data_IF_222422737319
#
_entry.id   IF_222422737319
#
_cell.length_a   1.000
_cell.length_b   1.000
_cell.length_c   1.000
_cell.angle_alpha   90.00
_cell.angle_beta   90.00
_cell.angle_gamma   90.00
#
_symmetry.space_group_name_H-M   'P 1'
#
loop_
_entity.id
_entity.type
_entity.pdbx_description
1 polymer ?
#
# COMPACT_ATOMS: atom_id res chain seq x y z
N UNK A 1 -23.56 12.29 0.71
CA UNK A 1 -22.27 11.39 0.98
C UNK A 1 -23.23 10.18 1.88
N UNK A 2 -23.19 9.05 1.08
CA UNK A 2 -23.75 7.96 1.90
C UNK A 2 -22.82 7.47 2.95
N UNK A 3 -23.39 6.93 3.83
CA UNK A 3 -22.95 6.48 5.49
C UNK A 3 -21.64 5.04 4.99
N UNK A 4 -22.64 4.59 3.88
CA UNK A 4 -21.74 3.44 3.68
C UNK A 4 -20.78 3.68 2.87
N UNK A 5 -20.29 4.67 1.77
CA UNK A 5 -19.15 4.99 1.33
C UNK A 5 -18.20 5.32 2.04
N UNK A 6 -18.22 6.33 3.58
CA UNK A 6 -17.71 6.91 4.49
C UNK A 6 -16.69 5.52 4.92
N UNK A 7 -17.37 4.76 5.56
CA UNK A 7 -16.89 3.34 5.79
C UNK A 7 -16.43 2.65 4.80
N UNK A 8 -15.89 2.56 3.57
CA UNK A 8 -15.28 2.16 2.12
C UNK A 8 -14.30 2.66 2.26
N UNK A 9 -14.70 4.37 2.53
CA UNK A 9 -12.88 4.92 2.29
C UNK A 9 -12.43 4.47 3.45
N UNK A 10 -12.83 4.03 4.49
CA UNK A 10 -11.75 3.97 5.95
C UNK A 10 -11.39 2.90 5.87
N UNK A 11 -12.04 1.46 5.03
CA UNK A 11 -12.02 0.47 5.01
C UNK A 11 -10.76 -0.20 4.18
N UNK A 12 -11.01 1.17 2.91
CA UNK A 12 -10.00 1.17 1.99
C UNK A 12 -8.50 1.26 2.89
N UNK A 13 -8.32 2.55 3.15
CA UNK A 13 -6.88 3.06 4.26
C UNK A 13 -6.42 2.17 4.81
N UNK A 14 -7.62 1.63 5.79
CA UNK A 14 -6.93 0.46 6.38
C UNK A 14 -6.25 -0.69 5.97
N UNK A 15 -6.82 -1.40 5.08
CA UNK A 15 -6.20 -2.05 4.03
C UNK A 15 -5.13 -1.95 3.23
N UNK A 16 -4.60 -0.75 2.76
CA UNK A 16 -4.11 0.09 1.82
C UNK A 16 -3.00 -0.32 3.41
N UNK A 17 -2.58 0.44 4.54
CA UNK A 17 -1.84 0.16 5.05
C UNK A 17 -0.97 -0.84 5.65
N UNK A 18 -2.23 -1.80 5.84
CA UNK A 18 -1.45 -3.01 6.31
C UNK A 18 -0.60 -3.76 5.31
N UNK A 19 -0.78 -3.43 3.95
CA UNK A 19 -0.55 -4.03 3.07
C UNK A 19 0.82 -3.57 3.08
N UNK A 20 0.94 -2.17 3.05
CA UNK A 20 2.71 -1.56 3.01
C UNK A 20 3.12 -2.33 4.51
N UNK A 21 2.63 -2.29 5.76
CA UNK A 21 3.24 -2.57 7.08
C UNK A 21 4.00 -4.03 6.59
N UNK A 22 3.06 -4.93 6.18
CA UNK A 22 3.47 -6.22 5.36
C UNK A 22 4.83 -6.50 4.74
N UNK A 23 4.60 -5.16 3.49
CA UNK A 23 5.87 -4.77 2.56
C UNK A 23 7.36 -4.51 3.41
N UNK A 24 6.72 -3.64 4.01
CA UNK A 24 7.78 -2.95 4.95
C UNK A 24 8.38 -4.07 5.79
N UNK A 25 7.81 -4.75 6.54
CA UNK A 25 8.64 -6.07 7.30
C UNK A 25 8.70 -6.95 6.21
N UNK A 26 9.07 -7.38 4.78
CA UNK A 26 9.02 -8.61 4.56
C UNK A 26 11.10 -7.78 3.80
N UNK A 27 11.14 -6.63 3.41
CA UNK A 27 12.15 -5.45 3.57
C UNK A 27 13.18 -5.67 4.62
N UNK A 28 12.60 -5.15 5.51
CA UNK A 28 13.33 -5.68 7.21
C UNK A 28 13.81 -6.88 6.85
N UNK A 29 12.90 -8.06 7.25
CA UNK A 29 13.60 -9.53 6.97
C UNK A 29 14.31 -9.46 6.55
N UNK A 30 14.04 -9.53 4.98
CA UNK A 30 15.08 -9.76 3.59
C UNK A 30 16.36 -8.94 3.70
N UNK A 31 16.62 -7.58 4.76
CA UNK A 31 18.00 -6.81 4.70
C UNK A 31 19.03 -7.00 4.72
N UNK A 32 18.95 -8.71 4.93
CA UNK A 32 20.70 -8.90 4.53
C UNK A 32 20.34 -10.40 4.01
N UNK A 33 19.11 -10.55 2.77
CA UNK A 33 19.22 -12.06 2.02
C UNK A 33 19.76 -11.51 0.88
N UNK A 34 21.09 -12.66 0.41
CA UNK A 34 22.54 -12.52 -0.58
C UNK A 34 21.19 -13.55 -1.32
N UNK A 35 20.41 -14.12 -1.57
CA UNK A 35 20.28 -14.92 -2.46
C UNK A 35 18.29 -14.92 -2.21
N UNK A 36 17.89 -14.79 -3.54
CA UNK A 36 16.47 -15.04 -3.66
C UNK A 36 16.35 -16.57 -4.35
N UNK A 37 15.05 -17.20 -3.75
CA UNK A 37 14.93 -18.43 -4.18
C UNK A 37 14.93 -18.99 -5.79
N UNK A 38 14.59 -17.80 -6.40
CA UNK A 38 15.19 -17.80 -8.22
C UNK A 38 16.40 -17.89 -8.17
N UNK A 39 17.30 -17.67 -8.08
CA UNK A 39 18.94 -17.91 -7.82
C UNK A 39 19.21 -16.23 -8.56
N UNK A 40 18.73 -15.17 -8.69
CA UNK A 40 18.81 -14.28 -9.51
C UNK A 40 19.71 -13.03 -8.72
N UNK A 41 20.13 -13.34 -7.36
CA UNK A 41 21.01 -12.38 -7.14
C UNK A 41 20.13 -11.86 -5.56
N UNK A 42 20.98 -10.35 -4.62
CA UNK A 42 20.35 -10.47 -3.73
C UNK A 42 18.87 -9.93 -3.67
N UNK A 43 18.09 -9.83 -2.73
CA UNK A 43 16.82 -8.90 -2.30
C UNK A 43 16.56 -7.94 -2.88
N UNK A 44 15.71 -7.58 -3.32
CA UNK A 44 15.01 -5.76 -4.01
C UNK A 44 14.29 -5.18 -3.28
N UNK A 45 14.48 -4.32 -2.58
CA UNK A 45 13.51 -3.48 -1.88
C UNK A 45 12.38 -3.50 -2.54
N UNK A 46 11.46 -3.57 -2.10
CA UNK A 46 9.73 -3.66 -2.40
C UNK A 46 8.95 -2.44 -2.23
N UNK A 47 8.42 -1.72 -2.58
CA UNK A 47 7.47 -0.36 -2.62
C UNK A 47 5.81 -1.03 -2.53
N UNK A 48 5.13 -0.28 -2.15
CA UNK A 48 3.59 -0.37 -2.50
C UNK A 48 3.15 1.16 -3.36
N UNK A 49 2.30 0.76 -4.18
CA UNK A 49 2.07 2.47 -5.06
C UNK A 49 0.65 2.08 -4.71
N UNK A 50 0.19 3.44 -4.51
CA UNK A 50 -1.26 3.33 -3.88
C UNK A 50 -2.40 4.23 -5.22
N UNK A 51 -3.33 4.23 -5.47
CA UNK A 51 -3.75 4.56 -6.64
C UNK A 51 -5.09 5.54 -5.91
N UNK A 52 -5.60 6.58 -5.86
CA UNK A 52 -7.17 6.74 -5.23
C UNK A 52 -8.10 6.48 -6.20
N UNK A 53 -9.04 6.02 -5.70
CA UNK A 53 -10.26 4.97 -6.12
C UNK A 53 -10.99 6.62 -6.38
N UNK A 54 -11.30 6.29 -8.01
CA UNK A 54 -12.37 7.34 -8.71
C UNK A 54 -13.72 6.49 -9.30
N UNK A 55 -14.81 7.47 -8.86
CA UNK A 55 -16.03 6.48 -9.48
C UNK A 55 -16.16 6.42 -10.92
N UNK A 56 -15.28 7.45 -11.73
CA UNK A 56 -15.12 7.13 -13.02
C UNK A 56 -15.37 5.68 -13.83
N UNK A 57 -14.26 4.73 -12.87
CA UNK A 57 -13.71 3.36 -13.12
C UNK A 57 -14.63 2.65 -12.99
N UNK A 58 -16.04 2.92 -11.82
CA UNK A 58 -16.96 1.88 -11.41
C UNK A 58 -17.91 1.18 -12.57
N UNK A 59 -18.30 0.01 -12.72
CA UNK A 59 -19.06 -1.18 -13.44
C UNK A 59 -20.05 -0.32 -13.65
N UNK A 60 -21.21 0.37 -12.71
CA UNK A 60 -22.07 1.17 -12.32
C UNK A 60 -21.58 2.74 -13.57
N UNK A 61 -20.91 3.44 -13.12
CA UNK A 61 -20.70 4.64 -14.10
C UNK A 61 -20.13 3.73 -15.74
N UNK A 62 -19.70 2.52 -16.14
CA UNK A 62 -19.50 2.32 -17.48
C UNK A 62 -20.97 1.95 -17.92
N UNK A 63 -21.90 1.52 -17.65
CA UNK A 63 -23.31 0.81 -17.34
C UNK A 63 -24.70 2.26 -17.65
N UNK A 64 -23.80 3.00 -16.61
CA UNK A 64 -24.57 4.50 -16.98
C UNK A 64 -24.33 5.14 -18.27
N UNK A 65 -22.87 5.31 -18.94
CA UNK A 65 -22.19 5.98 -19.83
C UNK A 65 -22.77 5.14 -20.81
N UNK A 66 -22.84 3.57 -20.89
CA UNK A 66 -23.63 3.21 -22.28
C UNK A 66 -25.18 3.33 -22.63
N UNK A 67 -25.96 3.57 -20.88
CA UNK A 67 -27.33 3.69 -21.57
C UNK A 67 -27.89 4.94 -21.89
N UNK A 68 -26.71 6.18 -21.46
CA UNK A 68 -26.92 7.53 -21.30
C UNK A 68 -26.89 7.93 -22.82
N UNK A 69 -25.88 7.19 -23.85
CA UNK A 69 -25.70 7.79 -24.89
C UNK A 69 -24.19 8.75 -24.73
N UNK A 70 -23.04 8.45 -24.52
CA UNK A 70 -21.94 9.12 -24.45
C UNK A 70 -22.37 10.55 -24.04
N UNK A 71 -22.63 11.26 -23.43
CA UNK A 71 -22.85 12.90 -22.91
C UNK A 71 -21.41 12.88 -22.04
N UNK A 72 -19.82 13.08 -22.27
CA UNK A 72 -18.73 13.05 -21.86
C UNK A 72 -18.60 13.50 -20.45
N UNK A 73 -19.83 14.55 -19.87
CA UNK A 73 -19.93 15.74 -18.81
C UNK A 73 -21.05 15.72 -17.65
N UNK A 74 -21.75 14.43 -18.19
CA UNK A 74 -22.28 13.66 -17.29
C UNK A 74 -21.79 13.10 -15.41
N UNK A 75 -22.49 13.83 -14.55
CA UNK A 75 -21.59 14.42 -13.56
C UNK A 75 -20.71 13.20 -13.02
N UNK A 76 -20.00 13.55 -12.16
CA UNK A 76 -18.71 12.78 -11.71
C UNK A 76 -19.69 12.01 -10.59
N UNK A 77 -19.72 10.35 -10.73
CA UNK A 77 -20.07 9.93 -9.90
C UNK A 77 -20.23 10.38 -8.40
N UNK A 78 -21.03 11.11 -7.26
CA UNK A 78 -20.56 11.44 -5.95
C UNK A 78 -19.98 10.50 -5.42
N UNK A 79 -19.52 9.64 -5.22
CA UNK A 79 -19.27 8.22 -4.17
C UNK A 79 -18.41 6.93 -4.78
N UNK A 80 -17.24 7.84 -5.15
CA UNK A 80 -16.38 6.55 -5.09
C UNK A 80 -14.93 7.87 -4.65
N UNK A 81 -14.50 7.17 -3.29
CA UNK A 81 -13.20 7.79 -2.40
C UNK A 81 -12.68 6.75 -1.91
N UNK A 82 -11.79 6.72 -1.75
CA UNK A 82 -10.40 6.02 -1.28
C UNK A 82 -9.42 5.78 -1.86
N UNK A 83 -8.31 4.60 -0.86
CA UNK A 83 -7.12 4.00 -1.98
C UNK A 83 -7.03 2.50 -2.37
N UNK A 84 -6.21 2.22 -3.46
CA UNK A 84 -6.32 0.72 -3.33
C UNK A 84 -4.60 1.02 -3.23
N UNK A 85 -4.00 -0.07 -3.37
CA UNK A 85 -2.72 -0.80 -3.66
C UNK A 85 -2.45 -1.33 -5.29
N UNK A 86 -2.46 -0.83 -6.35
CA UNK A 86 -2.30 -1.20 -7.53
C UNK A 86 -1.02 -1.86 -8.42
N UNK A 87 0.09 -1.71 -7.26
CA UNK A 87 1.42 -3.00 -7.71
C UNK A 87 2.07 -3.15 -6.54
N UNK A 88 2.71 -4.06 -6.22
CA UNK A 88 3.98 -3.80 -5.33
C UNK A 88 5.33 -3.60 -6.51
N UNK A 89 5.99 -2.93 -6.49
CA UNK A 89 7.41 -2.49 -7.39
C UNK A 89 8.94 -3.04 -6.92
N UNK A 90 9.62 -3.34 -7.26
CA UNK A 90 10.59 -3.74 -6.88
C UNK A 90 11.39 -2.55 -7.30
N UNK A 91 12.35 -2.39 -6.11
CA UNK A 91 13.32 -0.51 -6.60
C UNK A 91 14.59 -0.96 -7.46
N UNK A 92 14.33 -0.22 -8.39
CA UNK A 92 15.74 -0.60 -9.62
C UNK A 92 16.56 0.35 -9.49
N UNK A 93 16.18 1.36 -9.25
CA UNK A 93 16.56 3.09 -9.32
C UNK A 93 17.81 2.84 -8.10
N UNK A 94 17.48 2.60 -7.19
CA UNK A 94 18.53 2.50 -6.17
C UNK A 94 19.98 1.19 -6.25
N UNK A 95 21.32 1.78 -6.27
CA UNK A 95 22.09 0.07 -6.14
C UNK A 95 22.31 -0.29 -5.05
N UNK A 96 22.50 -1.87 -5.33
CA UNK A 96 22.85 -2.45 -4.69
C UNK A 96 23.56 -2.70 -3.57
N UNK A 97 24.13 -2.63 -2.28
CA UNK A 97 25.36 -2.44 -1.45
C UNK A 97 26.33 -3.49 -1.67
N UNK A 98 27.00 -2.96 -2.36
CA UNK A 98 28.79 -3.77 -2.23
C UNK A 98 29.44 -3.82 -1.36
N UNK A 99 30.02 -4.99 -0.47
CA UNK A 99 30.32 -4.78 1.02
C UNK A 99 31.33 -6.26 0.25
N UNK A 100 32.58 -6.42 0.86
CA UNK A 100 33.85 -6.84 0.76
C UNK A 100 33.87 -7.97 1.61
N UNK A 101 33.57 -9.35 1.63
CA UNK A 101 33.61 -10.49 2.54
C UNK A 101 34.03 -11.72 1.81
N UNK A 102 35.20 -12.16 1.56
CA UNK A 102 35.84 -12.96 0.89
C UNK A 102 35.31 -14.56 1.51
N UNK A 103 34.93 -14.34 2.54
CA UNK A 103 34.37 -15.83 3.51
C UNK A 103 33.05 -16.10 3.14
N UNK A 104 32.38 -15.11 2.74
CA UNK A 104 31.15 -15.65 2.50
C UNK A 104 30.39 -16.55 1.09
N UNK A 105 29.70 -17.83 1.29
CA UNK A 105 29.40 -18.07 0.42
C UNK A 105 29.02 -17.84 -1.20
N UNK A 106 28.36 -16.70 -0.95
CA UNK A 106 27.74 -16.10 -2.24
C UNK A 106 28.74 -14.58 -2.65
N UNK A 107 29.84 -14.89 -2.08
CA UNK A 107 30.55 -13.47 -2.42
C UNK A 107 31.29 -14.01 -4.19
N UNK A 108 31.69 -13.37 -4.89
CA UNK A 108 32.04 -13.55 -6.81
C UNK A 108 33.38 -13.83 -6.38
N UNK A 109 34.05 -13.62 -7.99
CA UNK A 109 35.58 -14.35 -7.66
C UNK A 109 36.40 -13.32 -6.69
N UNK A 110 35.83 -11.92 -7.18
CA UNK A 110 36.71 -10.67 -6.79
C UNK A 110 36.66 -10.26 -4.82
N UNK A 111 35.87 -11.53 -4.08
CA UNK A 111 35.50 -11.50 -2.71
C UNK A 111 34.12 -10.19 -2.70
N UNK A 112 33.92 -9.41 -3.21
CA UNK A 112 32.63 -8.52 -3.25
C UNK A 112 31.15 -9.50 -2.97
N UNK A 113 30.25 -9.35 -2.33
CA UNK A 113 28.97 -9.58 -1.87
C UNK A 113 27.89 -8.26 -2.58
N UNK A 114 27.15 -8.84 -2.69
CA UNK A 114 25.97 -7.61 -3.11
C UNK A 114 25.16 -8.25 -1.96
N UNK A 115 24.99 -6.95 -1.26
CA UNK A 115 23.52 -6.98 -0.17
C UNK A 115 22.56 -6.40 -0.82
N UNK A 116 21.34 -6.36 -0.14
CA UNK A 116 20.21 -5.40 -0.68
C UNK A 116 19.99 -4.13 -0.43
N UNK A 117 19.29 -3.70 -1.00
CA UNK A 117 19.36 -1.61 -1.18
C UNK A 117 17.82 -1.35 -0.07
N UNK A 118 18.25 -2.33 0.86
CA UNK A 118 17.18 -1.65 1.45
C UNK A 118 18.08 -1.47 2.60
N UNK A 119 17.47 0.27 3.38
CA UNK A 119 18.25 1.13 4.49
C UNK A 119 16.93 0.50 5.35
N UNK A 120 17.34 0.33 6.59
CA UNK A 120 16.77 -0.20 7.95
C UNK A 120 15.91 1.05 8.81
N UNK A 121 16.42 2.04 8.72
CA UNK A 121 16.48 3.35 9.48
C UNK A 121 15.28 3.87 8.36
N UNK A 122 15.54 3.98 7.24
CA UNK A 122 14.23 4.53 5.92
C UNK A 122 13.16 3.57 6.47
N UNK A 123 13.01 1.92 6.61
CA UNK A 123 11.69 1.17 6.20
C UNK A 123 11.84 1.16 7.77
N UNK A 124 12.29 1.01 9.05
CA UNK A 124 11.31 1.61 10.40
C UNK A 124 10.83 2.59 10.45
N UNK A 125 10.82 4.07 9.90
CA UNK A 125 10.28 5.52 9.76
C UNK A 125 9.08 4.85 9.22
N UNK A 126 9.37 4.41 7.66
CA UNK A 126 8.12 3.94 6.64
C UNK A 126 7.07 3.07 7.72
N UNK A 127 7.34 1.50 8.17
CA UNK A 127 6.93 1.43 9.14
C UNK A 127 6.09 2.07 10.46
N UNK A 128 6.56 2.98 11.12
CA UNK A 128 6.22 3.91 12.15
C UNK A 128 5.00 4.78 11.35
N UNK A 129 5.19 5.41 10.33
CA UNK A 129 4.68 6.36 9.44
C UNK A 129 2.72 5.28 8.99
N UNK A 130 2.98 4.22 8.59
CA UNK A 130 2.16 3.57 8.41
C UNK A 130 1.32 2.56 9.21
N UNK A 131 2.25 2.48 10.79
CA UNK A 131 1.56 2.23 11.99
C UNK A 131 0.17 2.86 12.68
N UNK A 132 0.62 4.90 12.08
CA UNK A 132 0.37 5.89 12.91
C UNK A 132 -1.16 6.07 12.23
N UNK A 133 -0.69 5.71 10.27
CA UNK A 133 -1.96 5.76 9.00
C UNK A 133 -3.06 5.27 9.34
N UNK A 134 -2.52 3.86 10.01
CA UNK A 134 -3.41 2.48 10.54
C UNK A 134 -4.51 3.15 11.77
N UNK A 135 -3.37 3.31 12.56
CA UNK A 135 -4.03 3.80 14.02
C UNK A 135 -5.03 5.24 13.93
N UNK A 136 -4.82 6.04 13.06
CA UNK A 136 -5.67 6.97 12.63
C UNK A 136 -6.81 6.76 12.14
N UNK A 137 -6.58 5.89 11.00
CA UNK A 137 -8.18 4.77 10.65
C UNK A 137 -8.81 4.02 11.16
N UNK A 138 -8.63 3.53 12.02
CA UNK A 138 -9.16 3.10 13.53
C UNK A 138 -9.78 3.74 14.27
N UNK A 139 -9.18 5.01 14.44
CA UNK A 139 -9.71 6.05 15.51
C UNK A 139 -10.90 6.99 14.72
N UNK A 140 -11.05 7.18 13.30
CA UNK A 140 -11.89 7.27 12.23
C UNK A 140 -13.17 6.71 12.23
N UNK A 141 -12.88 5.44 12.27
CA UNK A 141 -13.84 3.89 11.82
C UNK A 141 -14.65 4.10 13.46
N UNK A 142 -14.04 4.26 14.71
CA UNK A 142 -14.70 4.06 15.99
C UNK A 142 -15.33 5.17 15.79
N UNK A 143 -14.85 6.33 15.96
CA UNK A 143 -15.97 7.87 15.54
C UNK A 143 -17.21 7.54 14.63
N UNK A 144 -16.58 7.05 13.64
CA UNK A 144 -18.33 7.34 12.53
C UNK A 144 -18.92 5.70 13.06
N UNK A 145 -18.73 4.92 13.89
CA UNK A 145 -19.68 3.94 14.41
C UNK A 145 -20.68 4.60 16.05
N UNK A 146 -19.60 5.37 16.52
CA UNK A 146 -20.42 6.03 17.57
C UNK A 146 -21.23 6.78 17.19
N UNK A 147 -20.62 7.77 15.99
CA UNK A 147 -22.13 8.41 15.42
C UNK A 147 -23.59 8.17 15.11
N UNK A 148 -23.02 6.74 14.68
CA UNK A 148 -24.02 5.96 14.26
C UNK A 148 -25.33 5.44 15.45
N UNK A 149 -24.60 4.97 16.26
CA UNK A 149 -24.92 4.37 17.70
C UNK A 149 -25.87 5.52 18.08
N UNK A 150 -25.32 7.14 18.41
CA UNK A 150 -26.37 7.81 18.67
C UNK A 150 -27.09 8.79 17.90
N UNK A 151 -27.12 8.10 16.38
CA UNK A 151 -27.70 8.06 15.46
C UNK A 151 -29.33 7.64 15.55
N UNK A 152 -28.91 6.50 15.81
CA UNK A 152 -29.94 5.69 16.47
C UNK A 152 -30.63 5.42 17.40
N UNK A 153 -29.88 5.94 18.33
CA UNK A 153 -30.60 5.92 19.80
C UNK A 153 -31.89 7.19 19.42
N UNK A 154 -31.10 8.42 18.64
CA UNK A 154 -32.03 9.43 18.65
C UNK A 154 -33.74 8.94 18.00
N UNK A 155 -33.39 7.96 16.83
CA UNK A 155 -34.70 8.03 16.59
C UNK A 155 -35.63 6.62 17.36
N UNK A 156 -35.22 6.23 18.04
CA UNK A 156 -36.32 5.65 19.22
C UNK A 156 -37.19 6.40 20.28
#
# INVERSE_FOLDING_TARGET
MSFLNTINIIGSGLTAQQLRLDVVSENVTNSQTTRVENGEGAYRRKMVVFEAVSGRNSFRAAMARAAAGAVPNAGAAPNAGGVRVTQIVEDEETPMKMVYDPTHPDADEQGYLELPNVDMVMEMADAMAASRAYASNVTAFNTLKSVISSGLEIGR
#
